data_IF_438075120633
#
_entry.id   IF_438075120633
#
_cell.length_a   1.000
_cell.length_b   1.000
_cell.length_c   1.000
_cell.angle_alpha   90.00
_cell.angle_beta   90.00
_cell.angle_gamma   90.00
#
_symmetry.space_group_name_H-M   'P 1'
#
loop_
_entity.id
_entity.type
_entity.pdbx_description
1 polymer ?
#
# COMPACT_ATOMS: atom_id res chain seq x y z
N UNK A 1 4.95 -32.70 -25.25
CA UNK A 1 4.83 -31.91 -23.85
C UNK A 1 6.23 -31.25 -24.18
N UNK A 2 7.34 -31.16 -23.80
CA UNK A 2 8.47 -29.98 -23.58
C UNK A 2 8.53 -29.06 -24.53
N UNK A 3 8.18 -28.99 -26.11
CA UNK A 3 7.93 -27.88 -26.68
C UNK A 3 6.77 -26.83 -26.83
N UNK A 4 5.61 -27.76 -26.39
CA UNK A 4 4.35 -26.46 -26.07
C UNK A 4 4.70 -25.91 -25.00
N UNK A 5 5.09 -26.41 -23.73
CA UNK A 5 5.45 -25.63 -22.08
C UNK A 5 6.56 -24.78 -22.59
N UNK A 6 7.98 -24.94 -23.58
CA UNK A 6 8.66 -23.80 -23.74
C UNK A 6 7.96 -22.61 -24.35
N UNK A 7 7.43 -22.89 -25.08
CA UNK A 7 6.76 -22.12 -25.95
C UNK A 7 5.68 -20.98 -25.48
N UNK A 8 5.00 -21.70 -24.43
CA UNK A 8 3.92 -21.29 -23.18
C UNK A 8 4.93 -19.98 -22.43
N UNK A 9 6.20 -20.73 -21.95
CA UNK A 9 6.57 -20.07 -21.15
C UNK A 9 7.75 -18.81 -22.09
N UNK A 10 7.90 -18.84 -22.90
CA UNK A 10 8.26 -17.80 -24.09
C UNK A 10 6.96 -16.68 -24.16
N UNK A 11 6.18 -16.91 -24.33
CA UNK A 11 4.66 -15.93 -24.44
C UNK A 11 4.73 -15.24 -23.30
N UNK A 12 4.80 -16.14 -22.11
CA UNK A 12 5.04 -15.17 -20.58
C UNK A 12 5.97 -14.31 -20.76
N UNK A 13 7.09 -14.90 -21.02
CA UNK A 13 8.33 -14.09 -20.81
C UNK A 13 8.27 -12.63 -21.60
N UNK A 14 7.95 -13.01 -23.30
CA UNK A 14 7.80 -12.08 -24.24
C UNK A 14 6.90 -11.11 -23.26
N UNK A 15 5.45 -11.49 -23.11
CA UNK A 15 4.46 -10.48 -22.40
C UNK A 15 4.75 -9.17 -21.06
N UNK A 16 5.78 -10.32 -20.67
CA UNK A 16 6.09 -9.46 -19.12
C UNK A 16 7.14 -8.50 -19.70
N UNK A 17 8.05 -8.66 -19.90
CA UNK A 17 8.91 -7.62 -20.88
C UNK A 17 8.21 -6.43 -21.74
N UNK A 18 7.19 -6.59 -22.87
CA UNK A 18 6.87 -5.75 -23.70
C UNK A 18 6.07 -4.79 -22.57
N UNK A 19 4.93 -5.31 -21.62
CA UNK A 19 4.28 -4.50 -20.60
C UNK A 19 5.19 -3.52 -19.96
N UNK A 20 6.72 -4.52 -19.17
CA UNK A 20 7.48 -3.58 -18.73
C UNK A 20 8.48 -2.21 -19.51
N UNK A 21 8.38 -2.67 -20.98
CA UNK A 21 8.98 -1.44 -21.86
C UNK A 21 7.72 -0.75 -22.37
N UNK A 22 6.66 -0.56 -22.10
CA UNK A 22 5.17 0.23 -22.59
C UNK A 22 5.44 0.39 -24.11
N UNK A 23 5.48 -1.33 -24.70
CA UNK A 23 5.35 -1.57 -26.20
C UNK A 23 3.95 -1.15 -26.15
N UNK A 24 3.65 -0.94 -27.40
CA UNK A 24 1.96 -0.64 -27.90
C UNK A 24 1.18 -1.75 -27.38
N UNK A 25 0.08 -1.94 -26.64
CA UNK A 25 -1.09 -2.56 -26.64
C UNK A 25 -2.22 -2.91 -27.30
N UNK A 26 -2.71 -3.61 -27.16
CA UNK A 26 -4.31 -3.74 -27.87
C UNK A 26 -5.31 -3.22 -27.43
N UNK A 27 -6.04 -2.03 -27.86
CA UNK A 27 -6.58 -1.02 -27.91
C UNK A 27 -7.57 -1.74 -26.91
N UNK A 28 -8.17 -2.38 -27.58
CA UNK A 28 -9.63 -3.42 -26.93
C UNK A 28 -8.75 -3.63 -25.53
N UNK A 29 -8.07 -4.57 -25.33
CA UNK A 29 -7.41 -4.84 -24.05
C UNK A 29 -7.45 -3.82 -23.08
N UNK A 30 -6.33 -3.03 -23.42
CA UNK A 30 -6.26 -1.53 -22.35
C UNK A 30 -7.64 -0.91 -22.05
N UNK A 31 -8.68 -1.15 -23.30
CA UNK A 31 -10.36 -0.36 -22.64
C UNK A 31 -10.93 -1.60 -21.59
N UNK A 32 -10.69 -3.12 -21.44
CA UNK A 32 -11.21 -3.75 -20.74
C UNK A 32 -10.63 -3.89 -19.69
N UNK A 33 -9.63 -3.34 -19.38
CA UNK A 33 -8.47 -3.67 -18.23
C UNK A 33 -8.77 -1.99 -17.36
N UNK A 34 -8.86 -0.94 -18.22
CA UNK A 34 -9.34 0.40 -17.39
C UNK A 34 -9.96 0.59 -16.09
N UNK A 35 -10.83 -0.23 -15.70
CA UNK A 35 -11.47 -0.01 -14.85
C UNK A 35 -11.07 -0.33 -13.34
N UNK A 36 -10.12 -1.84 -13.74
CA UNK A 36 -10.02 -2.76 -12.97
C UNK A 36 -8.10 -1.74 -12.49
N UNK A 37 -7.69 -1.13 -13.44
CA UNK A 37 -6.69 -0.49 -13.50
C UNK A 37 -6.98 0.80 -12.96
N UNK A 38 -7.64 1.30 -12.72
CA UNK A 38 -8.06 2.63 -11.82
C UNK A 38 -8.12 2.45 -9.94
N UNK A 39 -9.22 1.12 -10.18
CA UNK A 39 -9.67 0.43 -8.61
C UNK A 39 -7.86 0.31 -7.95
N UNK A 40 -6.96 -0.71 -8.69
CA UNK A 40 -5.52 -0.89 -8.03
C UNK A 40 -4.64 0.28 -7.88
N UNK A 41 -4.81 1.49 -9.00
CA UNK A 41 -4.15 2.77 -8.13
C UNK A 41 -5.08 3.21 -7.13
N UNK A 42 -6.15 3.37 -6.98
CA UNK A 42 -6.70 3.56 -5.81
C UNK A 42 -6.30 2.80 -4.36
N UNK A 43 -6.17 1.32 -4.33
CA UNK A 43 -5.64 0.59 -3.47
C UNK A 43 -3.90 1.05 -3.39
N UNK A 44 -3.62 0.74 -4.20
CA UNK A 44 -1.97 1.71 -4.49
C UNK A 44 -1.79 2.66 -3.07
N UNK A 45 -2.45 3.88 -3.46
CA UNK A 45 -2.89 5.20 -2.27
C UNK A 45 -3.25 4.92 -1.28
N UNK A 46 -4.38 3.96 -1.14
CA UNK A 46 -4.85 3.68 0.56
C UNK A 46 -3.47 3.09 0.60
N UNK A 47 -2.50 1.91 0.38
CA UNK A 47 -1.54 1.06 0.87
C UNK A 47 -0.78 2.25 1.22
N UNK A 48 0.02 3.18 0.12
CA UNK A 48 0.94 4.21 0.77
C UNK A 48 0.43 5.10 2.01
N UNK A 49 -0.72 5.65 1.63
CA UNK A 49 -1.32 6.45 2.81
C UNK A 49 -1.44 6.27 4.30
N UNK A 50 -1.63 4.59 4.54
CA UNK A 50 -1.74 3.83 5.58
C UNK A 50 -0.37 4.01 6.43
N UNK A 51 0.84 3.72 5.36
CA UNK A 51 2.07 3.47 6.12
C UNK A 51 2.73 5.27 6.55
N UNK A 52 1.83 6.51 5.78
CA UNK A 52 2.40 7.32 6.55
C UNK A 52 1.72 7.40 7.57
N UNK A 53 -0.33 7.51 7.57
CA UNK A 53 -0.50 7.91 8.83
C UNK A 53 0.06 7.01 10.00
N UNK A 54 0.50 5.46 9.67
CA UNK A 54 0.98 4.97 11.13
C UNK A 54 2.41 6.15 11.82
N UNK A 55 3.12 6.72 10.71
CA UNK A 55 4.69 6.99 10.83
C UNK A 55 4.11 8.49 11.55
N UNK A 56 3.17 9.19 11.05
CA UNK A 56 2.58 10.94 11.80
C UNK A 56 1.97 9.67 13.62
N UNK A 57 1.28 9.07 13.23
CA UNK A 57 0.95 8.77 15.13
C UNK A 57 2.22 8.06 15.68
N UNK A 58 3.13 7.07 15.36
CA UNK A 58 4.55 7.34 16.08
C UNK A 58 4.84 9.17 16.19
N UNK A 59 5.02 9.58 15.24
CA UNK A 59 5.78 11.02 15.81
C UNK A 59 5.20 11.67 16.55
N UNK A 60 3.53 11.75 16.62
CA UNK A 60 2.49 12.61 17.32
C UNK A 60 2.68 11.93 18.83
N UNK A 61 2.98 10.42 19.09
CA UNK A 61 2.96 10.18 20.06
C UNK A 61 4.82 10.47 21.38
N UNK A 62 5.50 10.47 20.11
CA UNK A 62 6.81 11.03 20.60
C UNK A 62 7.13 12.44 20.89
N UNK A 63 6.49 13.12 20.20
CA UNK A 63 6.70 14.94 20.64
C UNK A 63 5.50 14.88 21.60
N UNK A 64 4.24 14.21 21.97
CA UNK A 64 3.61 13.90 22.74
C UNK A 64 3.90 13.88 24.13
N UNK A 65 4.81 13.17 24.48
CA UNK A 65 5.66 12.35 25.22
C UNK A 65 6.88 13.49 25.28
N UNK A 66 7.65 14.09 25.08
CA UNK A 66 8.43 15.17 25.09
C UNK A 66 7.75 16.33 25.61
N UNK A 67 7.01 16.89 25.22
CA UNK A 67 5.94 17.80 25.62
C UNK A 67 5.71 17.99 26.66
N UNK A 68 4.96 17.04 27.37
CA UNK A 68 4.37 16.18 28.71
C UNK A 68 5.49 16.25 29.67
N UNK A 69 6.77 15.73 29.75
CA UNK A 69 7.87 15.82 29.90
C UNK A 69 8.31 17.02 30.53
N UNK A 70 8.33 18.45 29.43
CA UNK A 70 8.78 19.32 29.66
C UNK A 70 8.01 20.13 30.47
N UNK A 71 6.65 20.02 30.48
CA UNK A 71 5.58 21.10 31.15
C UNK A 71 5.58 20.01 32.51
N UNK A 72 5.69 18.73 32.66
CA UNK A 72 6.34 18.79 34.45
C UNK A 72 7.22 19.16 34.74
N UNK A 73 8.37 19.13 34.17
CA UNK A 73 9.23 19.73 34.46
C UNK A 73 9.54 21.36 34.72
N UNK A 74 8.75 21.80 33.92
CA UNK A 74 8.42 23.58 33.94
C UNK A 74 7.70 24.04 35.26
N UNK A 75 6.35 23.26 35.44
CA UNK A 75 5.35 23.11 36.18
C UNK A 75 6.06 22.80 37.63
N UNK A 76 7.06 21.95 38.22
CA UNK A 76 7.96 22.05 39.14
C UNK A 76 8.86 23.21 39.39
N UNK A 77 9.46 23.68 38.83
CA UNK A 77 10.42 24.98 38.63
C UNK A 77 9.71 25.98 38.66
N UNK A 78 8.56 25.95 38.25
CA UNK A 78 7.25 27.67 38.56
C UNK A 78 6.85 27.24 40.48
N UNK A 79 6.79 26.15 40.90
CA UNK A 79 6.41 25.62 42.18
C UNK A 79 7.46 25.89 43.16
N UNK A 80 8.51 25.82 42.87
CA UNK A 80 9.87 26.10 43.25
C UNK A 80 10.45 27.75 43.38
N UNK A 81 10.13 28.25 42.13
CA UNK A 81 10.21 29.57 41.85
C UNK A 81 9.18 30.60 42.86
N UNK A 82 7.75 30.22 42.49
CA UNK A 82 6.62 30.67 43.85
C UNK A 82 7.17 30.61 45.16
N UNK A 83 7.56 29.93 45.63
CA UNK A 83 8.15 29.96 46.76
C UNK A 83 9.14 30.74 47.53
N UNK A 84 10.63 31.21 46.50
CA UNK A 84 10.78 32.08 46.32
C UNK A 84 10.67 33.67 46.27
N UNK A 85 9.49 33.93 45.66
CA UNK A 85 8.86 35.45 45.59
C UNK A 85 8.02 35.92 46.11
N UNK A 86 7.85 37.03 47.12
CA UNK A 86 7.52 37.68 48.26
C UNK A 86 5.86 38.69 47.47
N UNK A 87 6.09 38.75 46.38
CA UNK A 87 4.67 39.80 45.94
C UNK A 87 4.10 38.72 44.46
N UNK A 88 4.56 37.67 44.10
CA UNK A 88 3.95 37.12 43.24
C UNK A 88 3.90 35.71 42.93
N UNK A 89 4.64 35.07 44.27
CA UNK A 89 4.69 33.71 44.52
C UNK A 89 3.28 32.75 45.02
N UNK A 90 2.24 32.99 44.62
CA UNK A 90 0.72 32.11 44.88
C UNK A 90 0.63 31.89 43.36
N UNK A 91 0.88 33.09 42.52
CA UNK A 91 0.65 33.33 41.29
C UNK A 91 1.42 32.11 40.87
N UNK A 92 2.85 32.18 40.86
CA UNK A 92 3.57 31.53 40.00
C UNK A 92 3.39 29.80 40.13
N UNK A 93 2.68 29.78 41.65
CA UNK A 93 2.52 27.98 42.14
C UNK A 93 1.65 27.73 41.27
N UNK A 94 0.26 28.75 41.09
CA UNK A 94 -0.97 28.39 40.61
C UNK A 94 -0.55 27.89 38.93
N UNK A 95 0.08 28.29 38.28
CA UNK A 95 0.52 28.36 37.16
C UNK A 95 1.32 27.48 37.11
N UNK A 96 2.45 26.81 38.21
CA UNK A 96 3.15 25.69 38.41
C UNK A 96 2.16 24.25 38.46
N UNK A 97 0.93 24.40 39.07
CA UNK A 97 -0.01 23.43 39.53
C UNK A 97 -0.99 23.50 37.98
N UNK A 98 -1.03 23.99 37.56
CA UNK A 98 -1.98 24.43 36.03
C UNK A 98 -1.18 23.59 34.97
N UNK A 99 0.03 23.92 34.66
CA UNK A 99 0.91 23.72 33.89
C UNK A 99 1.47 22.18 34.16
N UNK A 100 1.70 21.78 35.30
CA UNK A 100 1.74 20.09 35.61
C UNK A 100 0.77 19.40 35.24
N UNK A 101 -0.52 19.97 35.48
CA UNK A 101 -1.67 18.69 35.37
C UNK A 101 -1.72 19.05 33.78
N UNK A 102 -1.68 20.57 33.30
CA UNK A 102 -1.65 19.78 31.70
C UNK A 102 -0.67 19.07 31.19
N UNK A 103 0.34 18.99 31.68
CA UNK A 103 1.24 17.67 31.09
C UNK A 103 0.75 16.25 31.42
N UNK A 104 0.38 15.99 33.06
CA UNK A 104 -0.66 14.76 32.91
C UNK A 104 -2.19 14.53 32.03
N UNK A 105 -3.06 15.38 31.84
CA UNK A 105 -3.79 15.35 30.80
C UNK A 105 -3.35 14.84 29.53
N UNK A 106 -2.31 15.49 29.05
CA UNK A 106 -2.09 15.30 27.71
C UNK A 106 -1.29 14.28 27.51
N UNK A 107 -0.53 13.26 28.52
CA UNK A 107 -0.19 12.00 28.75
C UNK A 107 -1.27 10.63 28.69
N UNK A 108 -2.55 11.22 28.99
CA UNK A 108 -3.83 10.30 28.66
C UNK A 108 -4.42 10.21 27.74
N UNK A 109 -3.75 11.27 26.71
CA UNK A 109 -3.70 10.59 25.29
C UNK A 109 -3.29 9.75 24.25
N UNK A 110 -1.85 9.39 24.90
CA UNK A 110 -1.21 8.63 24.67
C UNK A 110 -1.70 7.21 24.21
N UNK A 111 -2.84 7.01 25.46
CA UNK A 111 -3.75 5.60 25.73
C UNK A 111 -4.45 5.08 23.96
N UNK A 112 -5.39 6.24 23.66
CA UNK A 112 -5.77 6.11 22.57
C UNK A 112 -4.85 6.02 21.21
N UNK A 113 -3.89 7.26 21.83
CA UNK A 113 -2.98 6.78 20.22
C UNK A 113 -2.30 5.58 19.85
N UNK A 114 -2.19 4.87 21.46
CA UNK A 114 -1.35 3.62 20.59
C UNK A 114 -2.38 2.70 20.64
N UNK A 115 -3.84 2.70 20.26
CA UNK A 115 -4.62 1.79 20.71
C UNK A 115 -4.76 2.33 18.35
N UNK A 116 -4.95 3.46 18.44
CA UNK A 116 -4.96 3.75 17.06
C UNK A 116 -3.89 3.61 16.36
N UNK A 117 -2.49 3.42 17.00
CA UNK A 117 -1.57 2.81 16.02
C UNK A 117 -1.04 1.45 15.73
N UNK A 118 -2.22 1.23 16.50
CA UNK A 118 -2.38 -0.94 16.63
C UNK A 118 -3.10 -1.01 15.38
N UNK A 119 -4.75 -0.33 15.44
CA UNK A 119 -5.47 -0.73 14.37
C UNK A 119 -5.11 -0.26 12.92
N UNK A 120 -4.25 0.86 12.81
CA UNK A 120 -3.87 0.83 11.29
C UNK A 120 -2.62 0.26 11.19
N UNK A 121 -1.83 -0.73 12.32
CA UNK A 121 -0.60 -1.94 11.37
C UNK A 121 -1.38 -3.27 11.47
N UNK A 122 -2.43 -3.49 12.17
CA UNK A 122 -3.93 -4.38 11.83
C UNK A 122 -4.30 -4.25 10.73
N UNK A 123 -4.43 -3.40 9.91
CA UNK A 123 -5.10 -2.88 9.05
C UNK A 123 -4.05 -3.24 8.00
N UNK A 124 -3.48 -2.79 7.90
CA UNK A 124 -1.82 -2.65 7.44
C UNK A 124 -1.46 -4.07 6.84
N UNK A 125 -1.16 -4.93 7.85
CA UNK A 125 -0.81 -6.11 7.77
C UNK A 125 -1.91 -7.51 7.78
N UNK A 126 -2.73 -6.83 8.18
CA UNK A 126 -3.72 -8.01 7.23
C UNK A 126 -4.82 -7.36 6.42
N UNK A 127 -4.94 -6.18 6.07
CA UNK A 127 -6.19 -6.33 4.85
C UNK A 127 -5.03 -5.45 3.61
N UNK A 128 -4.45 -4.68 3.81
CA UNK A 128 -3.01 -4.13 2.73
C UNK A 128 -3.02 -5.61 2.42
N UNK A 129 -2.04 -6.48 2.82
CA UNK A 129 -0.90 -7.82 2.56
C UNK A 129 -2.27 -8.79 1.79
N UNK A 130 -3.46 -8.60 2.60
CA UNK A 130 -4.30 -10.32 1.75
C UNK A 130 -4.70 -9.71 0.49
N UNK A 131 -5.06 -7.99 -0.13
CA UNK A 131 -5.76 -7.85 -1.06
C UNK A 131 -4.77 -7.34 -2.38
N UNK A 132 -2.96 -6.69 -1.45
CA UNK A 132 -1.75 -7.39 -2.44
C UNK A 132 -1.74 -8.42 -2.59
N UNK A 133 -1.40 -9.50 -2.19
CA UNK A 133 -1.51 -10.78 -2.86
C UNK A 133 -2.59 -10.80 -3.55
N UNK A 134 -3.71 -11.06 -3.47
CA UNK A 134 -4.76 -11.19 -4.18
C UNK A 134 -4.38 -10.54 -5.64
N UNK A 135 -4.28 -9.09 -5.85
CA UNK A 135 -3.79 -8.07 -6.67
C UNK A 135 -2.72 -8.73 -7.44
N UNK A 136 -1.47 -9.61 -6.89
CA UNK A 136 -0.45 -9.95 -7.21
C UNK A 136 -0.73 -11.31 -8.16
N UNK A 137 -1.49 -12.16 -7.99
CA UNK A 137 -2.07 -13.09 -8.23
C UNK A 137 -3.05 -12.99 -9.55
N UNK A 138 -3.76 -11.92 -9.68
CA UNK A 138 -4.52 -11.77 -10.46
C UNK A 138 -3.54 -10.38 -11.89
N UNK A 139 -2.81 -10.00 -11.44
CA UNK A 139 -1.75 -9.59 -12.42
C UNK A 139 -1.06 -10.63 -13.13
N UNK A 140 -0.50 -11.77 -12.43
CA UNK A 140 0.25 -13.11 -12.85
C UNK A 140 -0.39 -13.38 -13.78
N UNK A 141 -2.01 -13.93 -13.06
CA UNK A 141 -2.78 -14.22 -14.59
C UNK A 141 -3.50 -13.43 -15.63
N UNK A 142 -3.27 -12.23 -15.17
CA UNK A 142 -3.77 -10.91 -16.58
C UNK A 142 -2.43 -11.19 -17.60
N UNK A 143 -1.39 -11.42 -17.45
CA UNK A 143 -0.38 -11.36 -18.15
C UNK A 143 -0.04 -12.87 -18.69
N UNK A 144 -0.34 -14.27 -18.30
CA UNK A 144 -0.74 -14.90 -18.99
C UNK A 144 -2.00 -15.30 -19.92
N UNK A 145 -3.15 -14.60 -19.78
CA UNK A 145 -4.14 -14.82 -20.39
C UNK A 145 -3.75 -13.74 -21.97
N UNK A 146 -3.24 -12.61 -21.42
CA UNK A 146 -2.60 -11.79 -22.87
C UNK A 146 -1.31 -12.15 -23.39
N UNK A 147 -0.36 -13.04 -22.52
CA UNK A 147 0.41 -13.80 -23.80
C UNK A 147 -0.08 -15.37 -24.68
N UNK A 148 -1.03 -15.78 -24.16
CA UNK A 148 -1.81 -16.65 -24.66
C UNK A 148 -2.67 -15.80 -25.91
N UNK A 149 -3.48 -15.07 -25.99
CA UNK A 149 -3.92 -13.90 -26.55
C UNK A 149 -3.20 -13.82 -27.86
N UNK A 150 -1.81 -13.08 -27.37
CA UNK A 150 -0.98 -12.72 -28.65
C UNK A 150 -0.18 -13.69 -29.23
N UNK A 151 -0.04 -15.20 -28.59
CA UNK A 151 0.57 -16.28 -29.18
C UNK A 151 -0.81 -16.88 -30.05
N UNK A 152 -2.80 -16.66 -29.75
CA UNK A 152 -3.02 -17.00 -30.75
C UNK A 152 -3.02 -15.72 -31.78
N UNK A 153 -3.25 -14.97 -32.15
CA UNK A 153 -3.25 -14.11 -33.04
C UNK A 153 -1.98 -14.32 -33.82
N UNK A 154 -0.46 -14.32 -33.39
CA UNK A 154 0.48 -14.74 -34.14
C UNK A 154 0.22 -16.05 -34.72
N UNK A 155 -0.63 -17.31 -34.25
CA UNK A 155 -0.92 -18.50 -34.78
C UNK A 155 -1.64 -18.49 -35.73
N UNK A 156 -2.91 -17.30 -35.87
CA UNK A 156 -4.09 -17.45 -36.56
C UNK A 156 -3.03 -16.69 -37.83
N UNK A 157 -2.26 -16.17 -37.99
CA UNK A 157 -1.57 -15.57 -39.48
C UNK A 157 -0.59 -16.49 -40.00
N UNK A 158 -0.60 -17.37 -39.44
CA UNK A 158 0.12 -18.46 -40.32
C UNK A 158 -1.06 -19.85 -40.71
N UNK A 159 -2.29 -19.68 -39.99
CA UNK A 159 -3.36 -20.74 -40.87
C UNK A 159 -4.04 -19.93 -41.82
N UNK A 160 -3.88 -21.58 -42.78
CA UNK A 160 -4.77 -21.53 -43.38
C UNK A 160 -6.15 -22.43 -43.17
N UNK A 161 -7.11 -21.35 -43.49
CA UNK A 161 -8.46 -22.22 -43.02
C UNK A 161 -8.80 -23.39 -44.19
N UNK A 162 -8.55 -23.07 -45.86
CA UNK A 162 -9.13 -23.95 -46.59
C UNK A 162 -8.07 -24.97 -46.59
N UNK A 163 -7.09 -25.44 -45.93
CA UNK A 163 -6.27 -26.72 -46.14
C UNK A 163 -5.98 -27.23 -44.30
N UNK A 164 -6.37 -26.49 -43.45
CA UNK A 164 -6.00 -26.65 -41.79
C UNK A 164 -4.74 -26.24 -41.51
N UNK A 165 -3.99 -25.97 -42.37
CA UNK A 165 -2.24 -25.95 -42.10
C UNK A 165 -2.44 -24.76 -41.06
N UNK A 166 -1.75 -25.23 -39.87
CA UNK A 166 -1.42 -24.11 -39.02
C UNK A 166 -2.72 -24.55 -37.27
N UNK A 167 -3.74 -25.40 -37.58
CA UNK A 167 -4.46 -25.48 -36.70
C UNK A 167 -4.35 -25.62 -35.64
N UNK A 168 -3.37 -27.18 -35.24
CA UNK A 168 -2.34 -27.57 -34.41
C UNK A 168 -1.97 -26.57 -33.00
N UNK A 169 -1.16 -25.60 -34.08
CA UNK A 169 -0.33 -24.50 -33.13
C UNK A 169 -1.47 -23.35 -32.14
N UNK A 170 -2.75 -22.98 -33.39
CA UNK A 170 -3.56 -22.55 -33.18
C UNK A 170 -4.75 -22.86 -32.02
N UNK A 171 -4.86 -24.54 -31.66
CA UNK A 171 -5.36 -24.68 -30.29
C UNK A 171 -4.76 -25.24 -29.64
N UNK A 172 -3.71 -25.19 -29.45
CA UNK A 172 -2.21 -24.94 -28.68
C UNK A 172 -2.16 -24.34 -27.83
N UNK A 173 -2.59 -22.75 -28.73
CA UNK A 173 -2.63 -21.52 -27.78
C UNK A 173 -4.02 -21.63 -27.25
N UNK A 174 -4.35 -21.80 -27.90
CA UNK A 174 -6.10 -21.65 -27.53
C UNK A 174 -6.50 -22.63 -26.36
N UNK A 175 -5.98 -23.99 -25.91
CA UNK A 175 -6.09 -24.82 -24.58
C UNK A 175 -5.46 -23.49 -23.50
N UNK A 176 -4.61 -22.53 -23.88
CA UNK A 176 -3.94 -21.48 -22.22
C UNK A 176 -4.91 -20.23 -22.29
N UNK A 177 -6.05 -20.08 -23.07
CA UNK A 177 -7.30 -18.90 -22.55
C UNK A 177 -8.45 -19.93 -21.99
N UNK A 178 -8.40 -20.73 -22.44
CA UNK A 178 -9.99 -22.27 -21.78
C UNK A 178 -9.73 -23.34 -21.09
#
# INVERSE_FOLDING_TARGET
>A
MLKSEMQHQFWITKKTVQRKLGSKEDEHIISSDAELDAKIEVFKSISATSVELSKIIDQYQERLCILSQEESVFGRFLKEAGKRSKTTGQSITNTGKAVSYCGQQRMCVRVPLLRLQHEVDVFRYRAITDTQNTITTMEKERTEYRAALEWMKSASTELDPDTGRGLEKFRTAQSHIF
#
